data_IF_575420255743
#
_entry.id   IF_575420255743
#
_cell.length_a   1.000
_cell.length_b   1.000
_cell.length_c   1.000
_cell.angle_alpha   90.00
_cell.angle_beta   90.00
_cell.angle_gamma   90.00
#
_symmetry.space_group_name_H-M   'P 1'
#
loop_
_entity.id
_entity.type
_entity.pdbx_description
1 polymer ?
#
# COMPACT_ATOMS: atom_id res chain seq x y z
N UNK A 1 20.83 11.69 -0.86
CA UNK A 1 21.04 10.40 -1.05
C UNK A 1 20.39 9.53 -2.02
N UNK A 2 20.68 8.99 -3.10
CA UNK A 2 20.10 8.46 -4.39
C UNK A 2 20.19 6.99 -3.39
N UNK A 3 18.24 6.83 -3.30
CA UNK A 3 18.14 5.50 -2.86
C UNK A 3 18.27 4.80 -3.77
N UNK A 4 18.56 3.46 -4.04
CA UNK A 4 18.95 2.70 -4.74
C UNK A 4 18.03 2.09 -4.92
N UNK A 5 17.28 1.70 -6.51
CA UNK A 5 15.92 1.31 -7.01
C UNK A 5 16.15 -0.07 -5.89
N UNK A 6 14.25 -0.40 -5.44
CA UNK A 6 14.23 -1.47 -4.85
C UNK A 6 13.82 -2.78 -5.81
N UNK A 7 14.31 -3.71 -5.43
CA UNK A 7 14.07 -4.62 -5.58
C UNK A 7 12.43 -5.20 -5.81
N UNK A 8 12.24 -6.12 -6.79
CA UNK A 8 11.01 -6.47 -7.38
C UNK A 8 9.98 -6.88 -5.80
N UNK A 9 11.35 -8.33 -5.34
CA UNK A 9 10.68 -8.80 -3.99
C UNK A 9 10.74 -7.29 -2.50
N UNK A 10 11.68 -6.54 -2.51
CA UNK A 10 11.40 -5.44 -1.58
C UNK A 10 9.69 -4.15 -1.88
N UNK A 11 9.54 -4.45 -2.75
CA UNK A 11 8.16 -3.73 -3.23
C UNK A 11 7.06 -4.12 -2.88
N UNK A 12 6.91 -5.82 -3.03
CA UNK A 12 6.11 -6.36 -2.73
C UNK A 12 5.83 -6.73 -1.49
N UNK A 13 7.19 -6.81 -0.18
CA UNK A 13 7.20 -6.40 1.08
C UNK A 13 6.62 -4.83 1.65
N UNK A 14 7.28 -4.30 0.84
CA UNK A 14 6.31 -2.66 1.07
C UNK A 14 5.00 -2.48 1.07
N UNK A 15 4.61 -2.90 -0.16
CA UNK A 15 3.42 -3.18 -0.58
C UNK A 15 2.56 -3.80 0.77
N UNK A 16 2.98 -4.66 0.66
CA UNK A 16 2.33 -5.71 1.67
C UNK A 16 2.29 -5.13 3.30
N UNK A 17 3.50 -4.45 3.76
CA UNK A 17 3.20 -3.81 4.97
C UNK A 17 2.02 -2.48 4.88
N UNK A 18 2.14 -1.67 3.61
CA UNK A 18 1.59 -0.78 3.68
C UNK A 18 0.01 -0.44 3.55
N UNK A 19 -0.44 -1.80 3.20
CA UNK A 19 -1.60 -2.29 2.94
C UNK A 19 -2.54 -3.06 4.04
N UNK A 20 -1.50 -3.88 5.02
CA UNK A 20 -1.84 -3.88 6.20
C UNK A 20 -1.56 -2.85 7.23
N UNK A 21 -0.82 -1.79 7.25
CA UNK A 21 -1.16 -0.66 8.04
C UNK A 21 -2.13 0.15 7.61
N UNK A 22 -2.70 0.25 6.20
CA UNK A 22 -3.71 0.99 6.11
C UNK A 22 -4.99 0.29 6.15
N UNK A 23 -4.86 -1.29 6.67
CA UNK A 23 -6.41 -1.84 7.27
C UNK A 23 -6.38 -1.15 8.52
N UNK A 24 -5.07 -1.59 9.38
CA UNK A 24 -5.41 -1.18 10.82
C UNK A 24 -5.87 0.59 11.10
N UNK A 25 -5.21 1.29 10.29
CA UNK A 25 -5.05 2.66 10.82
C UNK A 25 -7.02 2.71 10.34
N UNK A 26 -7.78 2.02 9.28
CA UNK A 26 -8.86 2.42 8.87
C UNK A 26 -9.78 1.94 10.33
N UNK A 27 -9.65 0.99 10.75
CA UNK A 27 -10.30 0.39 12.08
C UNK A 27 -9.90 1.44 13.35
N UNK A 28 -8.87 1.94 13.41
CA UNK A 28 -8.52 2.83 14.05
C UNK A 28 -9.74 4.16 14.45
N UNK A 29 -9.53 4.41 13.08
CA UNK A 29 -9.93 5.90 12.25
C UNK A 29 -11.70 5.33 12.80
N UNK A 30 -12.27 4.62 12.57
CA UNK A 30 -13.67 4.12 12.78
C UNK A 30 -14.02 4.12 14.26
N UNK A 31 -12.89 3.30 14.93
CA UNK A 31 -13.43 3.09 16.58
C UNK A 31 -13.02 4.76 16.94
N UNK A 32 -12.25 5.76 16.63
CA UNK A 32 -11.97 6.93 17.20
C UNK A 32 -12.95 7.99 16.89
N UNK A 33 -13.69 7.44 15.41
CA UNK A 33 -14.66 8.41 15.20
C UNK A 33 -16.47 8.13 15.77
N UNK A 34 -16.41 6.75 15.80
CA UNK A 34 -17.15 6.19 16.88
C UNK A 34 -17.23 7.17 18.17
N UNK A 35 -16.24 7.48 18.60
CA UNK A 35 -15.57 7.95 20.32
C UNK A 35 -15.72 9.72 19.98
N UNK A 36 -16.10 9.92 18.92
CA UNK A 36 -15.96 11.39 19.12
C UNK A 36 -14.58 11.92 19.06
N UNK A 37 -13.33 11.03 19.04
CA UNK A 37 -12.02 11.81 19.35
C UNK A 37 -11.45 12.28 17.68
N UNK A 38 -10.50 12.89 17.72
CA UNK A 38 -9.87 13.79 16.61
C UNK A 38 -9.02 12.48 16.12
N UNK A 39 -9.40 12.62 14.61
CA UNK A 39 -8.70 11.18 13.42
C UNK A 39 -7.94 12.24 12.71
N UNK A 40 -7.28 13.16 12.76
CA UNK A 40 -6.78 14.31 11.63
C UNK A 40 -5.67 13.52 11.50
N UNK A 41 -4.38 13.26 12.72
CA UNK A 41 -3.29 12.48 12.50
C UNK A 41 -3.56 11.26 11.54
N UNK A 42 -4.47 10.40 11.69
CA UNK A 42 -5.11 9.09 11.16
C UNK A 42 -5.09 9.11 9.92
N UNK A 43 -6.01 10.78 9.53
CA UNK A 43 -5.83 10.51 7.96
C UNK A 43 -5.22 11.10 7.29
N UNK A 44 -4.14 12.20 7.49
CA UNK A 44 -2.96 12.44 7.74
C UNK A 44 -2.26 10.92 7.17
N UNK A 45 -2.12 10.40 7.93
CA UNK A 45 -0.75 8.93 8.01
C UNK A 45 -1.63 8.13 6.93
N UNK A 46 -3.15 8.13 6.51
CA UNK A 46 -3.30 7.38 5.68
C UNK A 46 -3.62 7.92 3.93
N UNK A 47 -3.53 9.38 4.33
CA UNK A 47 -3.10 10.22 2.79
C UNK A 47 -1.49 10.00 2.38
N UNK A 48 -0.64 9.38 3.40
CA UNK A 48 0.89 9.32 2.97
C UNK A 48 0.63 7.70 2.66
N UNK A 49 0.36 6.64 3.29
CA UNK A 49 0.30 5.21 2.81
C UNK A 49 -0.38 5.75 1.17
N UNK A 50 -1.35 5.62 1.13
CA UNK A 50 -2.04 5.54 -0.23
C UNK A 50 -1.13 6.31 -1.33
N UNK A 51 -0.55 7.58 -1.14
CA UNK A 51 0.38 7.66 -1.75
C UNK A 51 1.75 6.65 -2.08
N UNK A 52 2.51 6.20 -1.15
CA UNK A 52 3.29 5.19 -0.94
C UNK A 52 3.11 4.28 -1.45
N UNK A 53 1.42 3.58 -1.64
CA UNK A 53 1.32 2.37 -2.38
C UNK A 53 1.33 2.65 -3.76
N UNK A 54 0.60 3.75 -4.17
CA UNK A 54 -0.13 4.31 -5.20
C UNK A 54 1.60 4.25 -6.32
N UNK A 55 2.55 4.77 -5.40
CA UNK A 55 4.38 5.02 -6.10
C UNK A 55 4.84 3.30 -6.03
N UNK A 56 4.76 2.24 -5.17
CA UNK A 56 5.61 1.21 -5.42
C UNK A 56 4.21 0.50 -6.41
N UNK A 57 2.94 0.85 -6.73
CA UNK A 57 1.93 0.15 -7.43
C UNK A 57 2.33 0.47 -8.63
N UNK A 58 2.98 1.51 -9.34
CA UNK A 58 2.93 2.14 -10.27
C UNK A 58 1.54 2.46 -11.19
N UNK A 59 0.71 3.18 -9.90
CA UNK A 59 -0.42 3.64 -10.49
C UNK A 59 -1.94 2.84 -10.00
N UNK A 60 -1.69 1.63 -10.04
CA UNK A 60 -2.86 0.18 -9.94
C UNK A 60 -3.49 0.68 -8.85
N UNK A 61 -4.75 0.60 -8.76
CA UNK A 61 -5.51 0.64 -7.65
C UNK A 61 -5.49 -0.74 -6.67
N UNK A 62 -4.84 -0.10 -5.33
CA UNK A 62 -4.80 -1.30 -4.20
C UNK A 62 -5.95 -2.18 -3.72
N UNK A 63 -7.34 -1.49 -4.27
CA UNK A 63 -8.36 -2.65 -3.97
C UNK A 63 -8.14 -3.86 -4.79
N UNK A 64 -7.79 -3.88 -5.81
CA UNK A 64 -7.24 -4.83 -6.92
C UNK A 64 -5.85 -5.95 -6.53
N UNK A 65 -5.20 -5.47 -5.50
CA UNK A 65 -3.71 -6.12 -4.55
C UNK A 65 -4.57 -6.93 -3.60
N UNK A 66 -5.40 -7.72 -4.08
CA UNK A 66 -5.81 -8.81 -3.03
C UNK A 66 -4.77 -10.27 -2.60
N UNK A 67 -3.73 -9.06 -1.12
CA UNK A 67 -3.03 -10.02 -0.71
C UNK A 67 -3.09 -11.49 0.28
N UNK A 68 -4.80 -11.60 0.65
CA UNK A 68 -5.42 -12.71 1.06
C UNK A 68 -4.99 -13.83 0.53
N UNK A 69 -4.72 -13.81 -0.78
CA UNK A 69 -4.69 -15.38 -1.50
C UNK A 69 -3.13 -15.21 -1.52
N UNK A 70 -2.28 -15.47 -0.69
CA UNK A 70 -0.95 -15.63 -0.31
C UNK A 70 -0.40 -16.28 -1.26
N UNK A 71 -0.80 -16.95 -2.43
CA UNK A 71 0.01 -17.76 -3.17
C UNK A 71 0.36 -16.89 -4.19
N UNK A 72 1.31 -15.95 -3.78
CA UNK A 72 2.30 -15.31 -5.03
C UNK A 72 1.37 -14.59 -5.81
N UNK A 73 1.18 -13.50 -5.74
CA UNK A 73 0.98 -12.69 -6.61
C UNK A 73 1.65 -12.47 -8.38
N UNK A 74 0.67 -12.93 -9.21
CA UNK A 74 0.74 -13.35 -10.43
C UNK A 74 1.31 -12.09 -11.26
N UNK A 75 2.52 -12.45 -11.42
CA UNK A 75 3.94 -11.75 -12.03
C UNK A 75 3.04 -11.06 -13.64
N UNK A 76 1.94 -11.78 -13.84
CA UNK A 76 0.85 -11.37 -15.05
C UNK A 76 0.51 -10.16 -14.57
N UNK A 77 -0.02 -9.71 -12.89
CA UNK A 77 -0.49 -8.09 -13.00
C UNK A 77 0.72 -7.16 -13.13
N UNK A 78 1.97 -7.75 -13.27
CA UNK A 78 3.48 -7.00 -13.38
C UNK A 78 3.92 -7.39 -14.33
N UNK A 79 3.40 -7.99 -15.41
CA UNK A 79 4.67 -8.07 -16.69
C UNK A 79 4.36 -6.59 -17.59
N UNK A 80 4.23 -5.64 -17.25
CA UNK A 80 4.03 -4.03 -17.73
C UNK A 80 5.21 -3.86 -17.02
N UNK A 81 5.78 -4.29 -16.27
CA UNK A 81 7.09 -3.63 -15.29
C UNK A 81 8.77 -3.81 -15.96
N UNK A 82 8.45 -5.33 -17.10
CA UNK A 82 9.63 -4.99 -17.79
C UNK A 82 9.74 -4.31 -19.12
N UNK A 83 9.04 -3.57 -19.53
CA UNK A 83 9.08 -3.10 -21.00
C UNK A 83 9.08 -1.59 -21.33
N UNK A 84 10.05 -1.04 -20.24
CA UNK A 84 10.53 0.54 -21.35
C UNK A 84 12.14 0.51 -20.22
N UNK A 85 12.82 -0.14 -21.57
CA UNK A 85 14.34 0.78 -22.14
C UNK A 85 14.16 1.08 -23.55
#
# INVERSE_FOLDING_TARGET
MEQQPLTYFEKLEKLYVLTETRKMLKIQMDELTNSNHSTEHISDDLNKIEQEINYYANGHDIEELDFTNSSLLNPVFYTDFEGVE
#
